data_IF_057431716281
#
_entry.id   IF_057431716281
#
_cell.length_a   1.000
_cell.length_b   1.000
_cell.length_c   1.000
_cell.angle_alpha   90.00
_cell.angle_beta   90.00
_cell.angle_gamma   90.00
#
_symmetry.space_group_name_H-M   'P 1'
#
loop_
_entity.id
_entity.type
_entity.pdbx_description
1 polymer ?
#
# COMPACT_ATOMS: atom_id res chain seq x y z
N UNK A 1 67.40 -44.03 15.16
CA UNK A 1 66.87 -44.12 14.18
C UNK A 1 65.46 -44.14 13.42
N UNK A 2 64.78 -44.10 13.00
CA UNK A 2 63.37 -44.04 12.65
C UNK A 2 62.81 -42.35 13.15
N UNK A 3 62.46 -41.95 12.66
CA UNK A 3 61.59 -41.38 11.18
C UNK A 3 60.01 -42.00 10.93
N UNK A 4 59.23 -41.16 10.89
CA UNK A 4 58.60 -40.05 10.50
C UNK A 4 56.91 -39.79 10.90
N UNK A 5 56.77 -38.05 10.68
CA UNK A 5 55.19 -37.82 9.78
C UNK A 5 53.92 -38.24 10.83
N UNK A 6 53.64 -37.21 11.88
CA UNK A 6 52.31 -37.06 11.69
C UNK A 6 52.07 -35.02 12.44
N UNK A 7 52.06 -34.87 11.26
CA UNK A 7 52.05 -33.28 11.53
C UNK A 7 51.46 -32.94 9.83
N UNK A 8 50.20 -33.65 9.66
CA UNK A 8 49.46 -32.69 8.72
C UNK A 8 47.63 -33.43 8.29
N UNK A 9 47.53 -33.48 9.70
CA UNK A 9 45.99 -34.15 9.68
C UNK A 9 44.93 -33.40 10.62
N UNK A 10 45.25 -32.06 11.00
CA UNK A 10 44.17 -31.22 11.67
C UNK A 10 44.21 -29.96 11.44
N UNK A 11 44.88 -29.74 10.25
CA UNK A 11 44.40 -28.32 9.69
C UNK A 11 42.89 -28.53 8.95
N UNK A 12 42.96 -29.43 7.89
CA UNK A 12 42.04 -29.10 7.13
C UNK A 12 39.98 -29.08 7.98
N UNK A 13 40.23 -28.95 9.27
CA UNK A 13 38.81 -29.54 9.73
C UNK A 13 38.35 -28.60 10.33
N UNK A 14 39.37 -27.06 10.76
CA UNK A 14 39.22 -26.01 11.06
C UNK A 14 38.55 -24.86 10.13
N UNK A 15 38.73 -25.31 8.69
CA UNK A 15 38.61 -24.51 7.52
C UNK A 15 36.66 -24.36 7.22
N UNK A 16 36.21 -25.49 7.61
CA UNK A 16 34.92 -25.81 6.98
C UNK A 16 33.37 -25.71 8.32
N UNK A 17 34.13 -25.21 9.22
CA UNK A 17 33.31 -25.13 10.87
C UNK A 17 32.85 -23.48 10.43
N UNK A 18 33.95 -22.79 9.88
CA UNK A 18 34.11 -20.99 9.45
C UNK A 18 32.77 -20.71 9.11
N UNK A 19 32.45 -21.39 7.52
CA UNK A 19 31.31 -20.87 6.93
C UNK A 19 29.53 -21.47 7.07
N UNK A 20 30.07 -21.89 8.37
CA UNK A 20 28.19 -22.18 9.09
C UNK A 20 27.45 -20.77 9.68
N UNK A 21 28.17 -19.40 9.57
CA UNK A 21 28.52 -18.44 10.35
C UNK A 21 27.72 -17.03 9.48
N UNK A 22 27.40 -17.41 7.92
CA UNK A 22 27.24 -16.23 7.20
C UNK A 22 25.76 -17.06 5.90
N UNK A 23 24.96 -16.46 6.96
CA UNK A 23 23.53 -16.73 6.52
C UNK A 23 22.41 -15.94 7.64
N UNK A 24 22.91 -14.97 7.58
CA UNK A 24 21.87 -13.73 7.72
C UNK A 24 22.11 -12.66 7.11
N UNK A 25 21.93 -12.81 5.66
CA UNK A 25 21.98 -11.53 4.85
C UNK A 25 20.76 -11.20 4.84
N UNK A 26 20.25 -10.12 3.76
CA UNK A 26 19.37 -8.99 4.70
C UNK A 26 17.73 -9.73 4.43
N UNK A 27 16.71 -9.69 5.58
CA UNK A 27 15.51 -10.25 5.33
C UNK A 27 14.78 -9.74 4.49
N UNK A 28 13.87 -10.77 3.81
CA UNK A 28 12.62 -10.52 3.23
C UNK A 28 12.32 -9.41 1.95
N UNK A 29 12.67 -10.31 0.70
CA UNK A 29 12.35 -10.00 -0.59
C UNK A 29 10.50 -11.09 -0.33
N UNK A 30 9.47 -10.09 0.34
CA UNK A 30 8.51 -10.77 0.36
C UNK A 30 7.88 -10.27 -0.83
N UNK A 31 8.17 -11.25 -1.72
CA UNK A 31 7.07 -11.18 -3.40
C UNK A 31 6.09 -11.36 -3.06
N UNK A 32 5.23 -10.63 -2.07
CA UNK A 32 3.74 -10.86 -1.55
C UNK A 32 2.54 -10.85 -2.89
N UNK A 33 2.55 -11.98 -3.38
CA UNK A 33 1.21 -12.32 -4.02
C UNK A 33 -0.19 -11.95 -2.86
N UNK A 34 -0.23 -10.85 -2.71
CA UNK A 34 -0.90 -10.31 -1.65
C UNK A 34 -1.86 -9.49 -1.94
N UNK A 35 -1.69 -9.60 -3.67
CA UNK A 35 -2.86 -8.67 -4.46
C UNK A 35 -4.21 -9.89 -4.73
N UNK A 36 -4.10 -11.09 -4.33
CA UNK A 36 -5.32 -12.23 -4.36
C UNK A 36 -5.99 -12.14 -2.95
N UNK A 37 -5.26 -12.48 -1.92
CA UNK A 37 -5.40 -13.01 -0.52
C UNK A 37 -6.46 -11.72 -0.01
N UNK A 38 -6.37 -10.50 -0.20
CA UNK A 38 -7.77 -9.55 0.68
C UNK A 38 -8.90 -9.67 -0.35
N UNK A 39 -9.00 -10.39 -1.88
CA UNK A 39 -10.30 -9.89 -2.47
C UNK A 39 -11.16 -11.78 -2.11
N UNK A 40 -10.23 -12.53 -1.84
CA UNK A 40 -10.23 -13.58 -1.34
C UNK A 40 -11.16 -13.58 0.19
N UNK A 41 -10.48 -12.73 1.25
CA UNK A 41 -11.16 -12.77 2.69
C UNK A 41 -12.32 -11.67 2.43
N UNK A 42 -12.33 -11.11 1.16
CA UNK A 42 -14.06 -10.46 1.46
C UNK A 42 -14.63 -10.93 0.36
N UNK A 43 -14.79 -12.69 -0.45
CA UNK A 43 -15.75 -13.47 -1.34
C UNK A 43 -15.64 -12.39 -2.17
N UNK A 44 -14.69 -11.11 -3.05
CA UNK A 44 -14.55 -10.12 -4.16
C UNK A 44 -13.86 -10.89 -5.20
N UNK A 45 -14.27 -10.50 -6.26
CA UNK A 45 -13.14 -11.16 -7.52
C UNK A 45 -12.68 -9.98 -7.96
N UNK A 46 -11.63 -10.12 -8.87
CA UNK A 46 -11.28 -8.90 -9.40
C UNK A 46 -11.91 -8.20 -10.43
N UNK A 47 -12.10 -6.98 -10.54
CA UNK A 47 -12.53 -6.50 -11.61
C UNK A 47 -11.86 -5.11 -12.07
N UNK A 48 -12.16 -4.59 -13.40
CA UNK A 48 -11.41 -3.73 -13.75
C UNK A 48 -11.89 -2.04 -13.19
N UNK A 49 -11.33 -1.38 -12.83
CA UNK A 49 -11.81 -0.30 -12.17
C UNK A 49 -12.14 1.02 -13.56
N UNK A 50 -12.35 0.50 -14.58
CA UNK A 50 -13.04 1.45 -15.53
C UNK A 50 -14.04 0.64 -15.58
N UNK A 51 -15.00 -0.30 -14.39
CA UNK A 51 -16.20 -0.29 -14.40
C UNK A 51 -16.84 0.67 -13.59
N UNK A 52 -15.71 1.32 -12.25
CA UNK A 52 -16.33 1.92 -11.77
C UNK A 52 -17.65 3.10 -12.13
N UNK A 53 -18.03 3.64 -11.11
CA UNK A 53 -19.39 5.28 -11.19
C UNK A 53 -18.02 6.34 -11.46
N UNK A 54 -16.98 6.19 -11.48
CA UNK A 54 -16.05 7.32 -11.27
C UNK A 54 -15.26 7.19 -12.22
N UNK A 55 -15.19 6.17 -13.09
CA UNK A 55 -13.97 5.64 -14.44
C UNK A 55 -14.31 7.17 -15.15
N UNK A 56 -14.91 8.04 -15.23
CA UNK A 56 -14.75 9.26 -16.13
C UNK A 56 -13.62 10.03 -15.67
N UNK A 57 -13.06 9.45 -14.69
CA UNK A 57 -12.58 10.70 -13.73
C UNK A 57 -10.78 10.30 -14.09
N UNK A 58 -10.68 8.82 -14.29
CA UNK A 58 -9.51 7.95 -14.51
C UNK A 58 -9.30 8.51 -15.98
N UNK A 59 -8.12 7.70 -16.45
CA UNK A 59 -7.46 7.14 -17.73
C UNK A 59 -7.37 5.92 -18.52
N UNK A 60 -8.78 5.71 -18.38
CA UNK A 60 -9.50 4.51 -18.99
C UNK A 60 -9.22 4.27 -20.19
N UNK A 61 -8.27 3.45 -21.37
CA UNK A 61 -8.31 3.21 -22.40
C UNK A 61 -9.67 3.33 -23.65
N UNK A 62 -9.97 4.01 -24.55
CA UNK A 62 -11.38 4.50 -25.16
C UNK A 62 -11.90 3.14 -25.74
N UNK A 63 -11.00 2.06 -26.19
CA UNK A 63 -11.69 0.92 -26.30
C UNK A 63 -12.55 0.11 -25.40
N UNK A 64 -12.22 0.32 -24.08
CA UNK A 64 -13.23 -0.18 -23.24
C UNK A 64 -14.42 0.55 -23.48
N UNK A 65 -14.68 1.82 -23.74
CA UNK A 65 -16.12 2.63 -24.30
C UNK A 65 -16.62 1.60 -25.90
N UNK A 66 -17.89 1.48 -25.43
CA UNK A 66 -18.54 1.33 -26.98
C UNK A 66 -18.05 -0.29 -27.40
N UNK A 67 -18.75 -1.03 -26.37
CA UNK A 67 -18.99 -2.45 -27.09
C UNK A 67 -20.16 -3.24 -26.04
N UNK A 68 -21.14 -3.78 -26.73
CA UNK A 68 -21.54 -5.03 -24.72
C UNK A 68 -20.78 -5.85 -24.28
N UNK A 69 -19.45 -5.49 -24.68
CA UNK A 69 -18.48 -6.49 -23.26
C UNK A 69 -17.96 -5.76 -22.51
N UNK A 70 -18.52 -6.16 -21.59
CA UNK A 70 -17.52 -5.57 -20.11
C UNK A 70 -15.60 -5.55 -20.18
N UNK A 71 -15.27 -4.39 -19.52
CA UNK A 71 -13.84 -4.48 -19.65
C UNK A 71 -13.21 -6.24 -19.20
N UNK A 72 -12.74 -6.89 -19.85
CA UNK A 72 -11.38 -7.71 -18.61
C UNK A 72 -11.19 -6.98 -17.74
N UNK A 73 -10.79 -8.15 -16.85
CA UNK A 73 -10.84 -7.76 -15.46
C UNK A 73 -9.14 -7.35 -15.16
N UNK A 74 -8.16 -7.26 -16.27
CA UNK A 74 -7.18 -7.37 -16.09
C UNK A 74 -7.00 -5.56 -16.96
N UNK A 75 -7.95 -5.25 -17.66
CA UNK A 75 -7.90 -3.95 -17.92
C UNK A 75 -7.98 -2.61 -17.09
N UNK A 76 -7.46 -1.94 -17.00
CA UNK A 76 -7.87 -0.72 -16.03
C UNK A 76 -7.15 0.33 -16.27
N UNK A 77 -7.10 1.79 -15.52
CA UNK A 77 -6.24 2.83 -15.65
C UNK A 77 -4.91 3.16 -16.41
N UNK A 78 -4.66 4.28 -16.86
CA UNK A 78 -3.07 4.42 -16.88
C UNK A 78 -2.93 5.15 -15.30
N UNK A 79 -1.78 5.43 -14.87
CA UNK A 79 -1.88 5.80 -13.57
C UNK A 79 -2.15 7.37 -13.67
N UNK A 80 -3.00 7.52 -12.69
CA UNK A 80 -3.53 8.78 -12.32
C UNK A 80 -3.47 9.09 -10.64
N UNK A 81 -3.23 10.34 -10.36
CA UNK A 81 -2.79 10.75 -9.06
C UNK A 81 -3.71 11.44 -8.45
N UNK A 82 -4.15 10.93 -7.48
CA UNK A 82 -5.45 12.07 -6.14
C UNK A 82 -5.04 12.63 -4.85
N UNK A 83 -4.65 13.95 -4.55
CA UNK A 83 -4.23 14.79 -3.37
C UNK A 83 -5.40 15.51 -2.73
N UNK A 84 -5.48 15.60 -1.34
CA UNK A 84 -6.34 16.30 -0.68
C UNK A 84 -6.02 18.23 -0.94
N UNK A 85 -4.61 18.35 -1.24
CA UNK A 85 -4.24 19.99 -1.79
C UNK A 85 -3.45 19.82 -2.48
N UNK A 86 -3.39 20.24 -3.53
CA UNK A 86 -1.94 20.01 -4.44
C UNK A 86 -0.81 20.64 -4.52
N UNK A 87 -1.13 21.72 -3.67
CA UNK A 87 -0.01 22.70 -3.21
C UNK A 87 0.63 21.99 -1.94
N UNK A 88 0.10 21.22 -1.00
CA UNK A 88 0.35 20.88 0.49
C UNK A 88 0.11 19.83 1.08
N UNK A 89 0.00 18.87 -0.03
CA UNK A 89 -0.36 17.73 -0.31
C UNK A 89 -0.01 16.60 1.32
N UNK A 90 -1.01 16.27 1.82
CA UNK A 90 -1.13 15.46 3.43
C UNK A 90 -1.33 14.07 2.95
N UNK A 91 -2.47 13.66 1.58
CA UNK A 91 -2.58 12.28 1.46
C UNK A 91 -2.74 12.35 0.19
N UNK A 92 -2.43 11.22 -0.42
CA UNK A 92 -1.85 10.95 -1.63
C UNK A 92 -2.61 9.82 -2.17
N UNK A 93 -3.29 9.35 -3.11
CA UNK A 93 -3.73 8.43 -3.60
C UNK A 93 -3.46 8.12 -4.99
N UNK A 94 -2.99 6.98 -5.31
CA UNK A 94 -2.65 6.40 -6.71
C UNK A 94 -3.28 5.19 -6.80
N UNK A 95 -3.54 5.27 -8.46
CA UNK A 95 -4.76 4.61 -8.89
C UNK A 95 -3.91 3.85 -10.13
N UNK A 96 -3.40 2.94 -10.32
CA UNK A 96 -2.56 2.21 -11.71
C UNK A 96 -3.25 0.55 -12.28
N UNK A 97 -3.27 0.34 -13.26
CA UNK A 97 -4.76 -0.15 -13.71
C UNK A 97 -5.75 -0.98 -13.08
N UNK A 98 -6.02 -1.29 -11.94
CA UNK A 98 -6.96 -1.82 -11.17
C UNK A 98 -6.38 -1.61 -9.86
N UNK A 99 -5.28 -1.19 -9.30
CA UNK A 99 -4.47 -0.93 -8.14
C UNK A 99 -4.57 0.25 -7.28
N UNK A 100 -4.81 0.42 -6.12
CA UNK A 100 -5.19 1.77 -5.72
C UNK A 100 -3.59 1.61 -4.31
N UNK A 101 -3.16 2.80 -3.98
CA UNK A 101 -1.97 2.81 -3.02
C UNK A 101 -2.91 4.39 -2.14
N UNK A 102 -2.89 4.00 -1.05
CA UNK A 102 -3.35 5.19 -0.50
C UNK A 102 -2.25 5.10 0.60
N UNK A 103 -1.95 6.52 1.27
CA UNK A 103 -0.88 6.78 1.62
C UNK A 103 -1.10 8.54 2.16
N UNK A 104 -1.46 8.39 3.63
CA UNK A 104 -1.76 9.80 3.99
C UNK A 104 -0.48 9.70 5.64
N UNK A 105 0.50 10.64 5.05
CA UNK A 105 1.60 10.80 5.08
C UNK A 105 1.75 11.25 6.69
N UNK A 106 1.40 12.82 7.33
CA UNK A 106 0.72 13.07 8.98
C UNK A 106 0.12 11.70 9.80
N UNK A 107 -1.23 11.45 9.31
CA UNK A 107 -1.66 10.34 9.75
C UNK A 107 -0.80 9.21 9.85
N UNK A 108 0.26 8.48 9.39
CA UNK A 108 0.76 7.12 9.30
C UNK A 108 -0.62 6.18 8.87
N UNK A 109 -1.33 6.60 7.89
CA UNK A 109 -2.37 5.55 7.23
C UNK A 109 -2.08 5.36 5.94
N UNK A 110 -1.45 4.10 5.77
CA UNK A 110 -1.28 3.49 4.22
C UNK A 110 -2.24 2.46 3.77
N UNK A 111 -2.46 2.24 2.69
CA UNK A 111 -3.39 1.27 2.47
C UNK A 111 -3.00 0.89 1.22
N UNK A 112 -3.19 -0.36 0.30
CA UNK A 112 -2.90 -0.91 -1.04
C UNK A 112 -3.66 -2.06 -1.16
N UNK A 113 -4.47 -1.67 -2.21
CA UNK A 113 -5.58 -2.69 -2.54
C UNK A 113 -5.84 -2.91 -4.10
N UNK A 114 -6.80 -4.00 -4.22
CA UNK A 114 -7.15 -3.53 -5.77
C UNK A 114 -8.73 -3.61 -5.82
N UNK A 115 -9.41 -2.85 -7.16
CA UNK A 115 -10.36 -2.89 -7.57
C UNK A 115 -11.33 -4.11 -7.40
N UNK A 116 -12.59 -4.80 -6.87
CA UNK A 116 -13.32 -5.73 -7.22
C UNK A 116 -14.47 -5.59 -6.80
N UNK A 117 -15.34 -6.69 -7.15
CA UNK A 117 -16.65 -6.85 -6.88
C UNK A 117 -17.09 -8.00 -6.04
N UNK A 118 -17.70 -8.22 -4.97
CA UNK A 118 -18.28 -9.27 -4.31
C UNK A 118 -19.55 -9.45 -4.73
N UNK A 119 -20.55 -11.16 -4.64
CA UNK A 119 -21.51 -11.50 -4.92
C UNK A 119 -22.67 -10.80 -5.23
N UNK A 120 -22.89 -9.70 -4.17
CA UNK A 120 -23.82 -9.19 -4.11
C UNK A 120 -23.82 -7.51 -4.73
N UNK A 121 -22.45 -7.18 -5.53
CA UNK A 121 -22.72 -6.37 -6.46
C UNK A 121 -21.92 -5.05 -5.79
N UNK A 122 -20.90 -5.37 -4.59
CA UNK A 122 -20.31 -4.54 -4.14
C UNK A 122 -19.21 -3.98 -4.48
N UNK A 123 -18.90 -2.84 -5.32
CA UNK A 123 -17.85 -2.90 -5.60
C UNK A 123 -16.98 -1.75 -5.12
N UNK A 124 -15.46 -1.80 -4.59
CA UNK A 124 -14.81 -0.98 -4.22
C UNK A 124 -13.52 -1.37 -4.23
N UNK A 125 -12.45 -0.92 -3.61
CA UNK A 125 -10.84 -1.69 -3.49
C UNK A 125 -10.42 -2.62 -2.44
N UNK A 126 -10.58 -3.64 -2.49
CA UNK A 126 -10.53 -4.62 -1.24
C UNK A 126 -8.10 -4.75 -1.13
N UNK A 127 -7.93 -4.52 0.11
CA UNK A 127 -6.67 -4.57 0.27
C UNK A 127 -6.38 -5.02 1.85
N UNK A 128 -5.07 -4.56 2.27
CA UNK A 128 -4.78 -4.10 3.49
C UNK A 128 -4.36 -2.69 3.74
N UNK A 129 -4.27 -2.46 4.83
CA UNK A 129 -4.12 -0.70 5.89
C UNK A 129 -3.00 -1.22 7.00
N UNK A 130 -2.29 -0.38 7.17
CA UNK A 130 -1.18 0.44 8.51
C UNK A 130 -2.01 1.50 9.00
N UNK A 131 -1.79 1.92 10.08
CA UNK A 131 -2.50 2.80 10.73
C UNK A 131 -1.81 3.01 12.42
N UNK A 132 -1.86 4.14 12.66
CA UNK A 132 -1.24 4.19 14.40
C UNK A 132 -2.12 3.18 14.99
N UNK A 133 -1.40 2.56 15.82
CA UNK A 133 -2.35 1.67 17.27
C UNK A 133 -2.72 0.42 16.46
N UNK A 134 -2.43 -0.35 15.52
CA UNK A 134 -2.69 -1.19 14.33
C UNK A 134 -1.37 -2.14 14.34
N UNK A 135 -0.64 -3.16 15.20
CA UNK A 135 0.46 -3.82 15.36
C UNK A 135 0.47 -4.55 14.26
N UNK A 136 -0.24 -4.47 12.72
CA UNK A 136 0.17 -5.63 12.15
C UNK A 136 -0.48 -4.81 10.85
N UNK A 137 -0.34 -5.44 9.79
CA UNK A 137 -1.15 -5.12 7.86
C UNK A 137 -2.80 -6.07 8.93
N UNK A 138 -3.87 -5.17 8.70
CA UNK A 138 -5.11 -5.78 8.32
C UNK A 138 -5.93 -5.50 7.66
N UNK A 139 -6.62 -6.67 7.03
CA UNK A 139 -7.74 -6.00 5.82
C UNK A 139 -8.65 -4.99 5.70
N UNK A 140 -8.83 -4.07 4.92
CA UNK A 140 -10.02 -3.08 4.98
C UNK A 140 -10.24 -3.19 3.38
N UNK A 141 -11.11 -2.03 3.31
CA UNK A 141 -11.34 -1.60 2.50
C UNK A 141 -11.56 0.03 1.85
N UNK A 142 -11.53 0.54 0.83
CA UNK A 142 -11.30 2.27 0.61
C UNK A 142 -12.61 2.08 -0.84
N UNK A 143 -13.33 2.65 0.09
CA UNK A 143 -14.35 3.67 -0.65
C UNK A 143 -14.39 4.81 -1.44
N UNK A 144 -14.49 4.84 -2.81
CA UNK A 144 -14.86 6.12 -3.74
C UNK A 144 -16.46 6.68 -4.16
N UNK A 145 -16.59 7.86 -3.49
CA UNK A 145 -17.47 8.86 -4.15
C UNK A 145 -17.25 9.92 -4.78
N UNK A 146 -18.33 10.44 -6.29
CA UNK A 146 -17.85 11.23 -6.74
C UNK A 146 -18.53 12.50 -5.78
N UNK A 147 -18.29 13.64 -5.59
CA UNK A 147 -18.21 14.81 -5.03
C UNK A 147 -18.68 15.29 -6.63
N UNK A 148 -19.60 16.26 -6.08
CA UNK A 148 -19.58 17.67 -7.65
C UNK A 148 -18.26 18.63 -8.22
N UNK A 149 -17.89 18.99 -8.84
CA UNK A 149 -17.36 19.02 -10.10
C UNK A 149 -15.96 18.37 -10.21
N UNK A 150 -15.96 17.20 -10.02
CA UNK A 150 -15.00 15.93 -10.58
C UNK A 150 -14.31 15.66 -9.37
N UNK A 151 -14.77 16.05 -7.87
CA UNK A 151 -13.76 15.86 -6.99
C UNK A 151 -14.15 14.11 -6.73
N UNK A 152 -12.84 14.09 -6.16
CA UNK A 152 -13.37 12.06 -5.18
C UNK A 152 -13.22 12.22 -3.74
N UNK A 153 -13.86 11.52 -3.56
CA UNK A 153 -14.22 11.87 -1.90
C UNK A 153 -13.72 10.09 -1.60
N UNK A 154 -12.27 9.79 -0.88
CA UNK A 154 -11.87 8.20 -0.40
C UNK A 154 -12.21 8.13 1.10
N UNK A 155 -12.07 7.05 1.54
CA UNK A 155 -12.97 6.82 2.77
C UNK A 155 -12.36 5.61 3.46
N UNK A 156 -11.61 4.99 3.92
CA UNK A 156 -10.93 3.59 4.29
C UNK A 156 -11.84 3.50 5.66
N UNK A 157 -12.25 1.73 5.70
CA UNK A 157 -12.83 1.07 6.60
C UNK A 157 -12.23 0.17 7.01
N UNK A 158 -12.29 -0.57 8.00
CA UNK A 158 -11.40 -1.68 8.31
C UNK A 158 -12.75 -3.27 7.60
N UNK A 159 -11.94 -4.58 8.48
CA UNK A 159 -13.05 -5.91 7.90
C UNK A 159 -14.52 -5.62 8.50
N UNK A 160 -15.14 -5.18 9.32
CA UNK A 160 -16.08 -4.70 9.90
C UNK A 160 -16.51 -3.56 9.47
N UNK A 161 -16.17 -2.60 8.64
CA UNK A 161 -16.87 -1.89 8.24
C UNK A 161 -16.76 -0.43 8.89
N UNK A 162 -15.75 -0.90 9.67
CA UNK A 162 -15.86 0.62 10.38
C UNK A 162 -14.80 1.14 9.98
N UNK A 163 -15.29 3.09 9.91
CA UNK A 163 -14.21 3.85 9.42
C UNK A 163 -13.09 4.38 9.85
N UNK A 164 -11.71 4.23 9.68
CA UNK A 164 -10.52 3.98 9.74
C UNK A 164 -10.06 5.50 9.79
N UNK A 165 -10.24 5.69 8.01
CA UNK A 165 -9.72 7.32 7.54
C UNK A 165 -10.60 8.11 6.77
N UNK A 166 -10.49 9.39 6.75
CA UNK A 166 -11.40 9.51 5.78
C UNK A 166 -12.85 10.10 6.28
N UNK A 167 -14.13 10.24 5.64
CA UNK A 167 -13.94 10.71 4.16
C UNK A 167 -12.89 11.94 3.86
N UNK A 168 -12.28 12.02 2.88
CA UNK A 168 -11.35 12.76 2.57
C UNK A 168 -11.54 13.58 1.16
N UNK A 169 -11.81 14.82 0.32
CA UNK A 169 -11.87 15.17 -1.12
C UNK A 169 -10.73 15.37 -1.18
N UNK A 170 -10.63 14.84 -2.74
CA UNK A 170 -9.57 14.50 -3.73
C UNK A 170 -9.28 15.36 -4.64
N UNK A 171 -8.15 15.54 -5.09
CA UNK A 171 -8.34 16.42 -6.06
C UNK A 171 -7.38 15.76 -7.43
N UNK A 172 -7.44 15.45 -8.65
CA UNK A 172 -6.26 15.32 -9.78
C UNK A 172 -4.92 15.83 -9.72
N UNK A 173 -3.76 15.53 -9.56
CA UNK A 173 -2.77 16.33 -9.65
C UNK A 173 -1.91 15.54 -10.49
N UNK A 174 -1.37 15.91 -11.80
CA UNK A 174 -0.15 15.33 -12.37
C UNK A 174 1.56 15.49 -11.54
N UNK A 175 1.58 16.04 -10.57
CA UNK A 175 2.74 16.60 -9.85
C UNK A 175 2.64 17.40 -8.95
N UNK A 176 2.09 16.93 -7.61
CA UNK A 176 1.76 17.44 -6.13
C UNK A 176 2.60 17.58 -5.77
N UNK A 177 3.24 19.00 -4.84
CA UNK A 177 4.12 19.12 -3.67
C UNK A 177 3.65 18.31 -2.85
N UNK A 178 4.52 17.23 -1.56
CA UNK A 178 4.10 17.00 -0.58
C UNK A 178 4.75 17.63 0.81
N UNK A 179 3.25 17.92 1.42
CA UNK A 179 3.76 18.38 2.85
C UNK A 179 4.70 17.54 4.03
N UNK A 180 5.54 18.31 4.28
CA UNK A 180 6.38 18.23 5.14
C UNK A 180 5.17 17.91 6.70
N UNK A 181 5.37 16.87 7.74
CA UNK A 181 4.45 17.06 9.22
C UNK A 181 5.45 17.45 10.12
N UNK A 182 5.25 18.75 10.57
CA UNK A 182 5.72 19.04 11.89
C UNK A 182 5.82 18.26 12.86
N UNK A 183 6.45 17.58 12.82
CA UNK A 183 6.60 17.05 14.62
C UNK A 183 6.86 18.15 15.36
N UNK A 184 5.76 18.54 15.94
CA UNK A 184 6.33 19.58 17.02
C UNK A 184 7.14 18.85 18.45
N UNK A 185 8.50 19.16 18.18
CA UNK A 185 9.39 18.70 19.53
C UNK A 185 8.82 19.60 20.05
N UNK A 186 8.43 18.96 21.05
CA UNK A 186 8.26 19.16 22.43
C UNK A 186 9.37 19.04 23.47
N UNK A 187 10.37 20.12 22.80
CA UNK A 187 11.77 20.43 23.89
C UNK A 187 11.23 20.73 25.53
N UNK A 188 11.46 19.95 26.26
CA UNK A 188 11.09 20.50 27.41
C UNK A 188 11.88 21.79 27.78
N UNK A 189 11.52 23.01 28.38
CA UNK A 189 12.03 24.31 28.44
C UNK A 189 13.14 23.64 29.80
N UNK A 190 14.29 23.65 29.26
CA UNK A 190 15.49 23.74 29.86
C UNK A 190 15.91 24.80 30.99
N UNK A 191 14.95 24.68 32.33
CA UNK A 191 14.91 25.73 33.27
C UNK A 191 14.33 25.32 34.84
N UNK A 192 14.78 24.42 35.34
CA UNK A 192 13.91 24.38 36.69
C UNK A 192 15.59 23.90 37.57
N UNK A 193 16.50 24.86 37.53
CA UNK A 193 17.36 24.72 38.60
C UNK A 193 16.46 24.38 40.01
N UNK A 194 16.14 23.38 41.14
CA UNK A 194 15.83 23.28 42.58
C UNK A 194 16.63 23.50 43.14
N UNK A 195 16.46 24.87 43.79
CA UNK A 195 17.26 25.62 45.27
C UNK A 195 16.94 24.75 46.59
#
# INVERSE_FOLDING_TARGET
>A
MRTRVRLARGWCLLLTLLLAVAGCGPGVGGTGTGEGYALEFFGAKKASVCSASFAGQLKCPSTIVVGPAAPLPDEGSELVVWVDDPAAAQVLVRINASDVDLNAVCGGVRFAGTWGETKDGNRRFFGHFTAPGVEASEPGTLTVETLAGGVLSYALSDANGKTVYGPVPMQRADSPTMSSCSTVSTSPPSGATYR
#
